data_IF_876590888561
#
_entry.id   IF_876590888561
#
_cell.length_a   1.000
_cell.length_b   1.000
_cell.length_c   1.000
_cell.angle_alpha   90.00
_cell.angle_beta   90.00
_cell.angle_gamma   90.00
#
_symmetry.space_group_name_H-M   'P 1'
#
loop_
_entity.id
_entity.type
_entity.pdbx_description
1 polymer ?
#
# COMPACT_ATOMS: atom_id res chain seq x y z
N UNK A 1 18.80 -13.10 -4.19
CA UNK A 1 19.19 -11.50 -3.82
C UNK A 1 19.04 -11.64 -2.13
N UNK A 2 19.90 -11.54 -1.50
CA UNK A 2 19.82 -10.76 -0.16
C UNK A 2 19.67 -9.56 -0.14
N UNK A 3 18.56 -8.95 0.28
CA UNK A 3 17.94 -7.69 0.73
C UNK A 3 18.46 -7.01 1.65
N UNK A 4 19.47 -7.36 2.37
CA UNK A 4 20.22 -7.07 3.72
C UNK A 4 18.62 -6.14 4.62
N UNK A 5 17.40 -6.85 5.10
CA UNK A 5 16.58 -6.33 5.77
C UNK A 5 16.72 -7.05 7.08
N UNK A 6 17.48 -7.83 7.38
CA UNK A 6 17.69 -8.40 8.68
C UNK A 6 17.82 -7.68 9.91
N UNK A 7 17.22 -7.42 10.96
CA UNK A 7 17.46 -6.40 12.32
C UNK A 7 16.79 -5.28 11.61
N UNK A 8 16.14 -5.20 10.18
CA UNK A 8 15.55 -3.64 10.48
C UNK A 8 13.99 -3.72 10.55
N UNK A 9 13.48 -3.08 11.24
CA UNK A 9 11.89 -2.82 11.76
C UNK A 9 10.80 -1.94 10.24
N UNK A 10 10.07 -2.68 10.23
CA UNK A 10 9.31 -2.14 9.41
C UNK A 10 8.00 -2.09 9.58
N UNK A 11 7.07 -0.70 9.77
CA UNK A 11 5.51 -0.64 10.05
C UNK A 11 4.71 -0.71 8.52
N UNK A 12 3.63 -1.67 7.93
CA UNK A 12 2.90 -1.85 7.01
C UNK A 12 1.79 -1.73 7.60
N UNK A 13 0.92 -0.58 7.00
CA UNK A 13 -0.39 -0.06 7.85
C UNK A 13 -1.56 -0.46 6.98
N UNK A 14 -2.63 -0.98 7.55
CA UNK A 14 -3.52 -1.73 6.93
C UNK A 14 -3.13 -3.36 6.25
N UNK A 15 -1.94 -3.60 7.15
CA UNK A 15 -1.48 -4.81 7.05
C UNK A 15 -2.14 -6.28 7.46
N UNK A 16 -3.65 -6.63 7.75
CA UNK A 16 -4.70 -7.35 7.92
C UNK A 16 -4.76 -8.50 6.76
N UNK A 17 -4.63 -7.80 5.51
CA UNK A 17 -5.08 -8.38 4.36
C UNK A 17 -4.35 -7.88 2.97
N UNK A 18 -4.74 -8.13 1.91
CA UNK A 18 -4.50 -7.75 0.91
C UNK A 18 -2.87 -7.83 0.06
N UNK A 19 -2.81 -6.30 -0.18
CA UNK A 19 -1.54 -5.95 -0.63
C UNK A 19 -0.65 -5.54 0.90
N UNK A 20 -1.13 -5.59 1.56
CA UNK A 20 -0.34 -4.96 2.98
C UNK A 20 0.11 -6.33 3.85
N UNK A 21 -0.62 -7.15 3.80
CA UNK A 21 -0.60 -8.43 4.22
C UNK A 21 0.94 -9.58 3.33
N UNK A 22 0.40 -8.75 2.13
CA UNK A 22 1.60 -9.83 1.88
C UNK A 22 3.15 -9.22 1.52
N UNK A 23 2.87 -7.95 1.24
CA UNK A 23 4.19 -6.91 1.99
C UNK A 23 4.87 -7.19 3.26
N UNK A 24 4.17 -7.30 4.41
CA UNK A 24 4.44 -7.70 5.79
C UNK A 24 4.99 -9.12 5.64
N UNK A 25 4.20 -10.03 4.52
CA UNK A 25 5.45 -11.48 4.52
C UNK A 25 6.21 -11.45 3.63
N UNK A 26 6.19 -10.64 2.58
CA UNK A 26 7.53 -10.70 2.08
C UNK A 26 8.96 -9.62 2.69
N UNK A 27 8.49 -9.33 3.94
CA UNK A 27 9.80 -8.99 4.47
C UNK A 27 10.09 -9.58 5.80
N UNK A 28 9.11 -9.72 6.56
CA UNK A 28 9.38 -10.81 6.92
C UNK A 28 10.26 -12.15 6.22
N UNK A 29 9.97 -12.95 5.50
CA UNK A 29 10.92 -13.93 4.41
C UNK A 29 12.17 -12.94 4.29
N UNK A 30 12.36 -11.59 4.16
CA UNK A 30 13.90 -10.94 4.38
C UNK A 30 14.26 -11.09 5.59
N UNK A 31 14.01 -11.01 6.65
CA UNK A 31 13.94 -11.21 7.99
C UNK A 31 13.96 -9.88 8.64
N UNK A 32 13.21 -8.98 8.10
CA UNK A 32 12.44 -7.90 8.45
C UNK A 32 11.86 -8.14 9.84
N UNK A 33 11.72 -6.96 10.91
CA UNK A 33 10.48 -7.19 12.09
C UNK A 33 9.45 -6.24 11.37
N UNK A 34 8.13 -6.93 11.48
CA UNK A 34 7.29 -5.97 10.99
C UNK A 34 6.21 -5.73 12.22
N UNK A 35 6.01 -4.74 12.53
CA UNK A 35 4.36 -3.98 13.03
C UNK A 35 3.38 -4.28 11.84
N UNK A 36 2.34 -4.86 12.66
CA UNK A 36 1.48 -5.39 11.49
C UNK A 36 0.29 -4.47 12.22
N UNK A 37 -0.58 -3.85 11.21
CA UNK A 37 -1.93 -2.66 11.61
C UNK A 37 -2.70 -3.07 11.10
N UNK A 38 -4.02 -3.00 11.97
CA UNK A 38 -5.16 -3.19 11.77
C UNK A 38 -6.27 -2.35 12.63
N UNK A 39 -8.03 -2.26 12.09
CA UNK A 39 -8.28 -1.23 13.47
C UNK A 39 -8.39 -2.16 14.21
N UNK A 40 -9.14 -3.98 14.15
CA UNK A 40 -9.76 -4.77 14.79
C UNK A 40 -8.39 -5.86 15.47
N UNK A 41 -8.08 -5.29 17.18
CA UNK A 41 -7.24 -6.82 17.50
C UNK A 41 -7.03 -8.26 17.48
N UNK A 42 -8.31 -8.65 17.03
CA UNK A 42 -8.56 -9.85 16.66
C UNK A 42 -8.34 -10.43 15.62
N UNK A 43 -8.22 -9.24 13.74
CA UNK A 43 -7.53 -9.89 13.02
C UNK A 43 -6.27 -9.13 13.00
N UNK A 44 -5.96 -8.60 13.71
CA UNK A 44 -4.54 -8.23 13.98
C UNK A 44 -3.69 -9.43 14.26
N UNK A 45 -4.11 -10.24 15.45
CA UNK A 45 -3.57 -11.25 15.84
C UNK A 45 -3.71 -12.26 15.48
N UNK A 46 -4.40 -12.37 14.42
CA UNK A 46 -5.14 -13.85 13.52
C UNK A 46 -3.91 -13.30 12.71
N UNK A 47 -3.78 -12.52 11.96
CA UNK A 47 -2.83 -12.25 10.97
C UNK A 47 -1.49 -12.59 11.55
N UNK A 48 -1.02 -12.04 12.57
CA UNK A 48 0.01 -12.52 13.54
C UNK A 48 0.53 -14.15 13.08
N UNK A 49 -0.67 -15.11 13.91
CA UNK A 49 -0.07 -16.27 13.86
C UNK A 49 -0.74 -16.89 12.62
N UNK A 50 -1.34 -16.49 11.52
CA UNK A 50 -0.88 -16.77 10.31
C UNK A 50 0.57 -16.60 9.79
N UNK A 51 0.87 -15.60 9.80
CA UNK A 51 2.18 -15.12 9.12
C UNK A 51 3.50 -15.97 9.97
N UNK A 52 3.08 -16.05 11.28
CA UNK A 52 4.37 -17.00 12.20
C UNK A 52 4.11 -18.91 11.56
N UNK A 53 2.92 -18.93 10.83
CA UNK A 53 3.03 -20.54 10.75
C UNK A 53 3.99 -20.30 9.38
N UNK A 54 3.78 -19.64 8.61
CA UNK A 54 4.76 -19.53 7.27
C UNK A 54 6.21 -19.39 7.62
N UNK A 55 6.33 -18.53 8.41
CA UNK A 55 7.52 -18.15 9.04
C UNK A 55 7.84 -18.48 10.15
N UNK A 56 8.30 -19.28 11.29
CA UNK A 56 8.18 -19.68 12.62
C UNK A 56 8.72 -18.62 13.33
N UNK A 57 9.88 -18.31 12.72
CA UNK A 57 10.96 -17.40 13.15
C UNK A 57 11.08 -15.86 13.37
N UNK A 58 9.65 -15.33 12.66
CA UNK A 58 8.99 -14.21 12.10
C UNK A 58 8.94 -13.33 13.57
N UNK A 59 9.36 -12.34 13.25
CA UNK A 59 9.50 -10.73 14.99
C UNK A 59 8.31 -9.96 14.12
N UNK A 60 7.01 -9.91 14.76
CA UNK A 60 5.98 -9.57 14.67
C UNK A 60 5.59 -8.68 15.60
N UNK A 61 5.01 -7.75 15.25
CA UNK A 61 4.35 -6.99 16.60
C UNK A 61 3.11 -6.18 16.00
N UNK A 62 1.91 -6.08 17.16
CA UNK A 62 0.39 -5.98 17.10
C UNK A 62 0.51 -4.47 16.76
N UNK A 63 -0.08 -3.81 16.14
CA UNK A 63 -0.76 -2.53 16.20
C UNK A 63 -2.00 -2.60 15.73
N UNK A 64 -2.78 -2.66 16.76
CA UNK A 64 -4.60 -2.51 16.55
C UNK A 64 -4.65 -0.86 16.93
N UNK A 65 -4.97 -0.55 16.00
CA UNK A 65 -5.16 1.05 16.03
C UNK A 65 -5.89 1.73 13.97
N UNK A 66 -6.60 2.48 14.55
CA UNK A 66 -7.22 3.12 13.23
C UNK A 66 -6.45 4.15 13.11
N UNK A 67 -5.54 3.83 11.45
CA UNK A 67 -4.93 4.93 11.30
C UNK A 67 -5.75 6.27 10.28
N UNK A 68 -6.48 6.08 10.14
CA UNK A 68 -7.45 6.83 9.20
C UNK A 68 -7.82 7.77 10.29
N UNK A 69 -7.69 7.69 11.14
CA UNK A 69 -7.94 8.76 12.74
C UNK A 69 -6.69 9.30 12.95
N UNK A 70 -6.44 10.42 13.49
CA UNK A 70 -5.51 11.84 13.86
C UNK A 70 -4.69 10.41 15.63
N UNK A 71 -5.56 10.37 16.10
CA UNK A 71 -5.54 9.71 17.14
C UNK A 71 -4.97 8.17 17.46
N UNK A 72 -5.25 7.46 16.59
CA UNK A 72 -4.35 6.27 16.27
C UNK A 72 -3.32 6.42 15.36
N UNK A 73 -3.13 7.47 14.68
CA UNK A 73 -1.63 7.73 14.78
C UNK A 73 -0.66 7.96 15.39
N UNK A 74 -1.24 8.63 16.37
CA UNK A 74 -0.51 9.32 17.43
C UNK A 74 -0.41 8.32 18.56
N UNK A 75 -1.01 7.49 18.85
CA UNK A 75 -1.33 5.92 19.73
C UNK A 75 -0.27 4.88 18.86
N UNK A 76 0.12 4.81 17.45
CA UNK A 76 0.90 3.95 16.85
C UNK A 76 2.53 3.99 17.04
N UNK A 77 2.71 5.81 17.09
CA UNK A 77 3.90 6.54 17.53
C UNK A 77 4.24 6.53 18.83
N UNK A 78 3.24 6.63 19.81
CA UNK A 78 4.10 6.19 20.75
C UNK A 78 4.46 5.08 21.35
N UNK A 79 3.54 4.16 20.99
CA UNK A 79 4.51 2.65 21.03
C UNK A 79 5.27 2.12 20.37
N UNK A 80 5.30 2.48 18.98
CA UNK A 80 6.85 2.24 18.30
C UNK A 80 7.58 3.72 17.47
N UNK A 81 7.75 4.09 18.41
CA UNK A 81 8.36 5.49 17.97
C UNK A 81 9.51 5.73 16.87
N UNK A 82 9.92 4.35 16.46
CA UNK A 82 11.26 4.04 15.56
C UNK A 82 11.08 3.41 14.64
N UNK A 83 11.11 3.55 13.62
CA UNK A 83 10.85 2.36 12.44
C UNK A 83 11.66 2.16 11.28
N UNK A 84 12.47 1.56 10.47
CA UNK A 84 13.32 1.65 9.66
C UNK A 84 12.87 1.94 8.63
N UNK A 85 11.47 1.27 7.90
CA UNK A 85 10.79 1.05 6.83
C UNK A 85 9.24 1.58 7.04
N UNK A 86 8.76 2.73 6.15
CA UNK A 86 7.04 3.36 6.42
C UNK A 86 6.28 2.56 5.21
N UNK A 87 5.83 1.86 5.25
CA UNK A 87 4.77 1.57 4.33
C UNK A 87 3.68 1.86 4.39
N UNK A 88 3.22 3.33 3.47
CA UNK A 88 1.52 3.72 3.88
C UNK A 88 0.90 2.66 2.93
N UNK A 89 0.55 1.95 3.12
CA UNK A 89 -0.83 0.78 2.47
C UNK A 89 -1.80 1.35 2.75
N UNK A 90 -2.36 1.51 4.14
CA UNK A 90 -3.90 1.90 4.18
C UNK A 90 -4.92 3.02 3.52
N UNK A 91 -5.90 2.59 2.97
CA UNK A 91 -6.66 3.26 1.67
C UNK A 91 -8.16 2.19 1.26
N UNK A 92 -9.00 3.15 1.00
CA UNK A 92 -10.05 2.56 1.61
C UNK A 92 -10.36 3.05 -0.58
N UNK A 93 -11.29 2.35 -1.32
CA UNK A 93 -11.62 2.30 -2.79
C UNK A 93 -13.27 2.07 -3.12
N UNK A 94 -14.00 3.03 -3.52
CA UNK A 94 -15.26 2.40 -3.64
C UNK A 94 -16.40 3.11 -4.52
N UNK A 95 -16.32 2.30 -5.93
CA UNK A 95 -16.52 2.93 -6.63
C UNK A 95 -18.29 3.94 -6.93
N UNK A 96 -17.88 4.99 -7.40
CA UNK A 96 -19.62 5.65 -7.11
C UNK A 96 -19.58 6.55 -8.38
N UNK A 97 -20.91 7.03 -8.78
CA UNK A 97 -21.20 8.09 -10.04
C UNK A 97 -20.39 9.80 -9.34
N UNK A 98 -19.73 9.89 -10.29
CA UNK A 98 -19.00 11.60 -9.74
C UNK A 98 -20.12 12.30 -9.58
N UNK A 99 -21.25 12.59 -9.97
CA UNK A 99 -22.38 13.39 -9.60
C UNK A 99 -22.86 12.82 -8.34
N UNK A 100 -23.25 12.29 -7.87
CA UNK A 100 -23.35 11.49 -6.24
C UNK A 100 -22.61 11.55 -5.32
N UNK A 101 -21.03 11.62 -6.14
CA UNK A 101 -20.91 11.38 -4.38
C UNK A 101 -20.65 12.52 -3.26
N UNK A 102 -21.41 12.99 -2.63
CA UNK A 102 -21.40 13.84 -1.44
C UNK A 102 -19.91 14.35 -0.69
N UNK A 103 -19.76 15.63 -0.67
CA UNK A 103 -18.68 16.44 -0.01
C UNK A 103 -17.91 15.58 1.23
N UNK A 104 -18.88 14.65 1.87
CA UNK A 104 -18.74 13.99 2.89
C UNK A 104 -17.81 12.79 2.18
N UNK A 105 -18.19 11.77 1.81
CA UNK A 105 -17.40 11.12 1.00
C UNK A 105 -15.96 11.56 0.41
N UNK A 106 -15.92 12.74 -0.44
CA UNK A 106 -14.45 13.26 -0.51
C UNK A 106 -13.28 12.99 0.38
N UNK A 107 -14.13 13.94 1.80
CA UNK A 107 -13.68 14.18 2.55
C UNK A 107 -13.05 12.76 3.63
N UNK A 108 -14.11 12.01 3.60
CA UNK A 108 -13.69 10.92 3.84
C UNK A 108 -12.20 9.87 3.45
N UNK A 109 -12.46 10.10 2.06
CA UNK A 109 -11.50 8.88 1.08
C UNK A 109 -10.19 10.18 1.75
N UNK A 110 -9.90 11.80 1.69
CA UNK A 110 -8.72 12.45 1.89
C UNK A 110 -8.12 11.98 3.21
N UNK A 111 -9.21 11.91 4.69
CA UNK A 111 -8.88 11.58 5.53
C UNK A 111 -7.71 9.86 5.81
N UNK A 112 -8.52 9.17 4.91
CA UNK A 112 -8.34 7.86 5.06
C UNK A 112 -6.84 7.74 4.16
N UNK A 113 -7.20 8.19 3.19
CA UNK A 113 -5.85 7.82 1.94
C UNK A 113 -4.94 8.65 2.08
N UNK A 114 -4.83 9.80 2.26
CA UNK A 114 -3.96 10.54 2.67
C UNK A 114 -3.54 11.20 3.86
N UNK A 115 -4.02 11.90 5.22
CA UNK A 115 -4.06 12.42 5.93
C UNK A 115 -3.17 11.46 7.25
N UNK A 116 -3.86 9.82 6.75
CA UNK A 116 -3.03 8.93 7.49
C UNK A 116 -1.40 9.05 7.41
N UNK A 117 -1.15 8.93 5.88
CA UNK A 117 0.01 8.86 5.16
C UNK A 117 1.08 10.09 5.76
N UNK A 118 0.73 11.44 5.88
CA UNK A 118 0.62 13.07 5.83
C UNK A 118 0.81 12.62 7.35
N UNK A 119 0.35 12.53 8.76
CA UNK A 119 0.65 11.78 10.30
C UNK A 119 1.35 11.18 10.43
N UNK A 120 1.80 9.87 9.79
CA UNK A 120 3.00 8.92 10.00
C UNK A 120 3.99 9.59 9.17
N UNK A 121 4.26 10.00 8.45
CA UNK A 121 5.49 10.76 7.83
C UNK A 121 6.18 11.66 8.38
N UNK A 122 5.28 12.99 8.66
CA UNK A 122 5.56 13.73 9.30
C UNK A 122 6.41 13.31 10.58
N UNK A 123 5.91 12.57 11.50
CA UNK A 123 6.65 11.96 12.37
C UNK A 123 8.28 10.77 11.97
N UNK A 124 7.91 10.29 11.82
CA UNK A 124 8.52 8.65 11.25
C UNK A 124 10.12 9.21 9.71
N UNK A 125 9.31 10.04 9.14
CA UNK A 125 10.00 10.45 7.78
C UNK A 125 11.42 11.19 8.76
N UNK A 126 10.55 12.49 9.42
CA UNK A 126 11.87 13.47 10.59
C UNK A 126 12.72 12.62 11.01
N UNK A 127 12.49 11.68 11.68
CA UNK A 127 13.21 10.40 12.58
C UNK A 127 14.29 10.30 11.66
N UNK A 128 14.00 9.82 10.68
CA UNK A 128 14.74 8.85 9.19
C UNK A 128 15.74 9.96 9.20
N UNK A 129 15.14 11.14 8.65
CA UNK A 129 16.24 12.31 8.49
C UNK A 129 17.52 13.10 9.27
N UNK A 130 16.70 12.81 10.56
CA UNK A 130 17.49 13.18 11.51
C UNK A 130 18.78 11.78 11.58
N UNK A 131 18.44 10.78 11.87
CA UNK A 131 19.33 9.71 11.63
C UNK A 131 20.28 9.32 10.79
N UNK A 132 19.70 9.84 9.05
CA UNK A 132 20.35 9.91 7.76
C UNK A 132 19.92 8.31 7.15
N UNK A 133 18.76 8.23 7.40
CA UNK A 133 18.72 6.63 6.86
C UNK A 133 17.46 5.86 7.31
N UNK A 134 16.78 5.77 6.21
CA UNK A 134 15.11 5.14 6.15
C UNK A 134 14.59 4.89 4.97
N UNK A 135 13.53 4.16 4.81
CA UNK A 135 12.79 4.04 3.88
C UNK A 135 10.79 4.35 3.96
N UNK A 136 10.76 5.27 3.01
CA UNK A 136 9.52 5.33 3.39
C UNK A 136 8.82 5.03 1.83
N UNK A 137 7.26 4.78 1.63
CA UNK A 137 6.94 3.88 0.31
C UNK A 137 5.36 4.02 0.89
N UNK A 138 4.88 4.79 -0.37
CA UNK A 138 3.47 4.78 -0.59
C UNK A 138 3.10 3.66 -1.52
N UNK A 139 1.70 3.47 -1.38
CA UNK A 139 0.93 2.31 -2.23
C UNK A 139 0.27 3.43 -2.66
N UNK A 140 0.10 3.99 -4.09
CA UNK A 140 -0.95 4.57 -4.81
C UNK A 140 -1.64 3.50 -5.27
N UNK A 141 -2.17 3.71 -6.73
CA UNK A 141 -2.95 2.85 -7.88
C UNK A 141 -2.19 3.01 -9.53
N UNK A 142 -2.24 2.90 -9.93
CA UNK A 142 -2.64 3.02 -11.60
C UNK A 142 -3.68 4.37 -12.02
N UNK A 143 -4.90 4.07 -11.04
CA UNK A 143 -5.56 5.27 -11.33
C UNK A 143 -4.99 7.11 -10.60
N UNK A 144 -3.96 6.71 -9.85
CA UNK A 144 -3.06 8.28 -9.79
C UNK A 144 -2.93 9.07 -11.28
N UNK A 145 -2.30 8.02 -12.37
CA UNK A 145 -2.03 8.74 -13.71
C UNK A 145 -3.05 8.38 -15.03
N UNK A 146 -4.06 7.61 -14.61
CA UNK A 146 -5.18 6.99 -15.52
C UNK A 146 -6.27 7.05 -14.69
N UNK A 147 -6.66 8.04 -14.20
CA UNK A 147 -8.43 8.14 -13.26
C UNK A 147 -9.44 7.65 -13.96
N UNK A 148 -9.99 6.36 -13.05
CA UNK A 148 -10.94 5.91 -13.27
C UNK A 148 -12.29 7.23 -13.32
N UNK A 149 -13.38 6.90 -14.15
CA UNK A 149 -14.98 7.71 -13.95
C UNK A 149 -15.53 7.26 -12.79
N UNK A 150 -15.55 6.01 -12.24
CA UNK A 150 -16.59 5.47 -11.03
C UNK A 150 -15.38 5.54 -9.88
N UNK A 151 -14.27 5.92 -10.08
CA UNK A 151 -13.84 6.52 -8.49
C UNK A 151 -13.20 7.60 -8.92
N UNK A 152 -13.56 8.85 -8.98
CA UNK A 152 -12.61 10.12 -9.18
C UNK A 152 -12.15 10.44 -8.15
N UNK A 153 -13.05 10.49 -6.71
CA UNK A 153 -12.44 10.89 -5.77
C UNK A 153 -11.34 9.75 -5.04
N UNK A 154 -11.44 8.62 -5.30
CA UNK A 154 -10.16 7.95 -4.78
C UNK A 154 -9.06 7.81 -5.76
N UNK A 155 -9.16 8.21 -6.96
CA UNK A 155 -8.35 8.50 -8.31
C UNK A 155 -7.51 10.22 -7.91
N UNK A 156 -8.37 10.75 -7.17
CA UNK A 156 -7.76 12.25 -6.50
C UNK A 156 -6.80 11.97 -5.88
N UNK A 157 -7.32 11.28 -4.77
CA UNK A 157 -6.26 10.62 -3.19
C UNK A 157 -4.76 10.08 -3.84
N UNK A 158 -5.00 9.20 -4.78
CA UNK A 158 -4.04 8.32 -5.88
C UNK A 158 -2.80 9.32 -6.16
N UNK A 159 -3.20 10.68 -7.35
CA UNK A 159 -2.92 11.20 -7.50
C UNK A 159 -2.01 12.39 -6.80
N UNK A 160 -2.70 12.43 -5.17
CA UNK A 160 -1.99 13.40 -4.22
C UNK A 160 -1.16 12.16 -3.58
N UNK A 161 -1.05 11.23 -3.47
CA UNK A 161 0.42 10.21 -3.19
C UNK A 161 1.11 10.69 -3.37
N UNK A 162 1.45 10.56 -5.17
CA UNK A 162 2.09 10.88 -5.73
C UNK A 162 3.00 12.52 -5.59
N UNK A 163 2.10 13.67 -5.56
CA UNK A 163 2.84 15.00 -4.85
C UNK A 163 3.24 14.71 -3.90
N UNK A 164 2.73 14.64 -2.82
CA UNK A 164 3.34 14.12 -1.33
C UNK A 164 4.38 13.47 -1.19
N UNK A 165 4.78 12.17 -1.94
CA UNK A 165 5.69 11.35 -1.77
C UNK A 165 6.96 12.43 -2.22
N UNK A 166 6.96 12.61 -3.55
CA UNK A 166 7.54 13.61 -4.48
C UNK A 166 8.49 14.89 -3.45
N UNK A 167 7.51 15.73 -3.17
CA UNK A 167 7.81 16.63 -2.07
C UNK A 167 8.57 16.25 -0.68
N UNK A 168 7.98 15.32 0.20
CA UNK A 168 9.01 14.66 0.66
C UNK A 168 10.32 13.90 0.64
N UNK A 169 10.28 13.50 -0.75
CA UNK A 169 11.63 13.01 -0.80
C UNK A 169 12.68 13.96 -1.35
N UNK A 170 12.60 15.33 -1.58
CA UNK A 170 13.23 16.40 -1.53
C UNK A 170 13.95 16.76 -0.03
N UNK A 171 13.00 16.06 0.81
CA UNK A 171 13.68 16.69 2.48
C UNK A 171 14.67 15.95 2.54
N UNK A 172 15.15 14.48 2.10
CA UNK A 172 15.42 13.58 1.85
C UNK A 172 17.56 14.10 1.66
N UNK A 173 17.28 15.31 1.09
CA UNK A 173 19.16 15.45 0.48
C UNK A 173 20.00 15.44 0.92
N UNK A 174 21.13 14.34 0.85
CA UNK A 174 22.05 14.30 1.55
C UNK A 174 22.24 13.47 2.82
N UNK A 175 21.36 12.56 2.76
CA UNK A 175 20.85 11.41 3.58
C UNK A 175 20.71 9.86 2.78
N UNK A 176 20.47 9.26 3.18
CA UNK A 176 20.42 8.08 2.72
C UNK A 176 18.56 7.42 2.80
N UNK A 177 17.67 8.61 3.06
CA UNK A 177 16.41 8.10 3.16
C UNK A 177 15.99 8.04 1.59
N UNK A 178 15.32 7.26 1.06
CA UNK A 178 14.20 7.44 0.06
C UNK A 178 12.51 7.34 0.61
N UNK A 179 12.34 8.27 -0.56
CA UNK A 179 10.75 8.42 -0.46
C UNK A 179 9.89 7.92 -1.92
N UNK A 180 9.33 6.86 -2.08
CA UNK A 180 8.76 6.46 -3.67
C UNK A 180 7.50 5.93 -3.37
N UNK A 181 7.00 6.03 -4.12
CA UNK A 181 5.46 5.51 -4.93
C UNK A 181 5.26 4.42 -5.41
N UNK A 182 4.79 3.23 -5.19
CA UNK A 182 4.65 1.90 -5.88
C UNK A 182 3.03 2.37 -6.67
N UNK A 183 2.19 1.93 -7.63
CA UNK A 183 1.50 2.04 -8.48
C UNK A 183 0.98 0.88 -8.69
N UNK A 184 0.06 0.40 -7.60
CA UNK A 184 -0.41 -0.92 -8.26
C UNK A 184 -1.50 -0.98 -9.39
N UNK A 185 -1.38 -1.80 -10.54
CA UNK A 185 -3.04 -2.07 -11.25
C UNK A 185 -3.61 -3.09 -10.39
N UNK A 186 -5.16 -3.79 -11.40
CA UNK A 186 -5.89 -4.30 -10.11
C UNK A 186 -5.17 -5.46 -10.20
N UNK A 187 -5.49 -5.82 -8.64
CA UNK A 187 -5.01 -6.92 -7.70
C UNK A 187 -5.81 -7.64 -7.10
N UNK A 188 -5.52 -8.80 -7.25
CA UNK A 188 -6.13 -9.93 -6.73
C UNK A 188 -6.10 -10.08 -5.08
N UNK A 189 -6.98 -8.98 -4.67
CA UNK A 189 -7.61 -9.20 -3.15
C UNK A 189 -9.11 -9.50 -3.01
N UNK A 190 -9.01 -10.19 -1.60
CA UNK A 190 -10.29 -10.18 -1.19
C UNK A 190 -11.32 -9.29 -1.27
N UNK A 191 -11.08 -7.77 -1.42
CA UNK A 191 -11.75 -6.66 -1.84
C UNK A 191 -12.35 -6.51 -3.00
N UNK A 192 -11.05 -6.96 -3.80
CA UNK A 192 -11.49 -7.29 -5.70
C UNK A 192 -11.91 -7.87 -5.71
N UNK A 193 -12.21 -9.34 -5.34
CA UNK A 193 -12.89 -10.44 -5.33
C UNK A 193 -14.45 -10.74 -5.08
N UNK A 194 -14.55 -10.11 -4.10
CA UNK A 194 -15.88 -9.16 -3.43
C UNK A 194 -16.58 -7.98 -4.58
N UNK A 195 -16.09 -7.47 -4.80
CA UNK A 195 -15.99 -6.85 -6.43
C UNK A 195 -16.40 -7.26 -7.00
N UNK A 196 -15.79 -8.35 -7.79
CA UNK A 196 -15.98 -9.02 -9.17
C UNK A 196 -17.15 -9.70 -8.94
N UNK A 197 -17.46 -10.24 -7.63
CA UNK A 197 -19.13 -11.12 -7.52
C UNK A 197 -19.95 -10.28 -7.60
N UNK A 198 -19.95 -8.70 -7.11
CA UNK A 198 -21.12 -7.97 -7.17
C UNK A 198 -21.42 -7.22 -8.30
N UNK A 199 -20.18 -6.64 -9.69
CA UNK A 199 -20.36 -6.56 -10.90
C UNK A 199 -20.84 -7.48 -11.80
N UNK A 200 -21.48 -9.16 -11.36
CA UNK A 200 -22.17 -10.15 -12.58
C UNK A 200 -22.72 -10.79 -11.38
N UNK A 201 -24.24 -9.87 -10.84
CA UNK A 201 -24.62 -10.33 -10.00
C UNK A 201 -25.71 -11.56 -10.88
N UNK A 202 -26.25 -12.86 -10.02
CA UNK A 202 -26.99 -13.88 -10.93
C UNK A 202 -26.42 -14.67 -12.06
N UNK A 203 -25.14 -14.21 -12.44
CA UNK A 203 -24.10 -15.18 -13.51
C UNK A 203 -23.52 -15.87 -12.79
N UNK A 204 -23.53 -17.44 -12.83
CA UNK A 204 -22.44 -18.37 -12.29
C UNK A 204 -21.69 -18.13 -12.97
N UNK A 205 -20.72 -17.18 -12.83
CA UNK A 205 -19.18 -17.17 -13.12
C UNK A 205 -18.80 -17.76 -12.38
N UNK A 206 -17.40 -18.52 -12.26
CA UNK A 206 -16.70 -19.01 -11.67
C UNK A 206 -15.73 -17.86 -11.57
N UNK A 207 -14.49 -17.51 -10.12
CA UNK A 207 -13.71 -16.57 -10.06
C UNK A 207 -12.89 -16.25 -11.21
N UNK A 208 -12.51 -17.20 -11.96
CA UNK A 208 -11.75 -17.10 -12.80
C UNK A 208 -11.96 -16.64 -14.47
N UNK A 209 -13.58 -16.48 -14.64
CA UNK A 209 -14.36 -16.21 -15.75
C UNK A 209 -14.66 -15.17 -15.32
N UNK A 210 -15.31 -14.54 -14.22
CA UNK A 210 -15.29 -12.97 -13.78
C UNK A 210 -14.09 -12.39 -13.93
N UNK A 211 -12.75 -12.90 -13.21
CA UNK A 211 -11.68 -12.02 -13.64
C UNK A 211 -11.35 -11.54 -15.25
N UNK A 212 -11.80 -13.06 -15.89
CA UNK A 212 -11.41 -12.55 -17.62
C UNK A 212 -12.02 -11.79 -18.12
N UNK A 213 -13.07 -12.13 -17.62
CA UNK A 213 -14.36 -10.38 -17.96
C UNK A 213 -14.16 -9.45 -17.49
N UNK A 214 -13.97 -9.12 -16.64
CA UNK A 214 -13.57 -8.15 -15.73
C UNK A 214 -12.31 -7.40 -16.72
N UNK A 215 -11.13 -8.28 -16.59
CA UNK A 215 -9.96 -7.62 -17.37
C UNK A 215 -10.06 -7.05 -18.99
N UNK A 216 -10.87 -7.94 -19.50
CA UNK A 216 -11.55 -7.40 -21.06
C UNK A 216 -12.42 -5.98 -20.98
N UNK A 217 -13.02 -6.01 -20.21
CA UNK A 217 -14.44 -5.24 -19.83
C UNK A 217 -13.76 -4.18 -19.85
N UNK A 218 -12.93 -4.02 -18.49
CA UNK A 218 -12.78 -2.83 -17.45
C UNK A 218 -11.05 -2.25 -17.53
N UNK A 219 -10.65 -3.27 -17.88
CA UNK A 219 -8.97 -2.64 -18.52
C UNK A 219 -8.41 -3.36 -19.64
N UNK A 220 -9.10 -3.42 -20.98
CA UNK A 220 -8.72 -3.52 -22.15
C UNK A 220 -7.09 -3.29 -22.37
N UNK A 221 -6.78 -2.02 -21.77
CA UNK A 221 -5.25 -1.97 -22.22
C UNK A 221 -4.32 -2.80 -21.57
N UNK A 222 -4.53 -3.27 -20.40
CA UNK A 222 -3.42 -4.49 -19.29
C UNK A 222 -2.67 -5.35 -20.48
N UNK A 223 -1.49 -5.54 -20.58
CA UNK A 223 -0.39 -6.32 -21.26
C UNK A 223 -0.67 -7.93 -20.47
N UNK A 224 -0.66 -7.73 -19.21
CA UNK A 224 -0.70 -9.39 -19.12
C UNK A 224 -2.03 -10.14 -18.40
N UNK A 225 -3.32 -9.11 -19.06
CA UNK A 225 -4.69 -9.27 -18.97
C UNK A 225 -5.27 -10.23 -17.72
N UNK A 226 -4.21 -10.14 -17.03
CA UNK A 226 -5.10 -10.91 -15.52
C UNK A 226 -4.80 -9.86 -14.25
N UNK A 227 -5.45 -10.13 -13.41
CA UNK A 227 -5.00 -9.76 -11.77
C UNK A 227 -3.73 -9.82 -11.48
N UNK A 228 -3.02 -8.72 -10.87
CA UNK A 228 -2.11 -8.89 -10.24
C UNK A 228 -2.01 -9.20 -9.22
N UNK A 229 -1.02 -10.73 -8.86
CA UNK A 229 -0.54 -10.93 -7.38
C UNK A 229 -0.39 -10.13 -6.07
N UNK A 230 -0.77 -10.08 -5.51
CA UNK A 230 -0.50 -9.37 -4.09
C UNK A 230 1.03 -9.74 -4.04
N UNK A 231 1.59 -10.81 -4.17
CA UNK A 231 3.15 -10.81 -4.19
C UNK A 231 4.15 -10.46 -4.83
N UNK A 232 3.77 -10.13 -6.50
CA UNK A 232 4.41 -9.70 -7.02
C UNK A 232 4.83 -7.89 -6.98
N UNK A 233 3.42 -7.54 -6.28
CA UNK A 233 3.79 -5.90 -5.51
C UNK A 233 4.76 -6.15 -4.11
N UNK A 234 4.60 -6.90 -3.32
CA UNK A 234 4.96 -7.10 -1.93
C UNK A 234 7.14 -7.47 -2.51
N UNK A 235 7.14 -8.25 -3.53
CA UNK A 235 8.25 -8.73 -3.67
C UNK A 235 9.47 -7.14 -4.35
N UNK A 236 8.46 -6.23 -4.88
CA UNK A 236 8.82 -5.10 -5.34
C UNK A 236 8.78 -4.33 -4.61
N UNK A 237 8.22 -3.93 -3.00
CA UNK A 237 8.35 -3.48 -2.16
C UNK A 237 9.24 -3.62 -1.39
N UNK A 238 9.34 -4.94 -1.16
CA UNK A 238 10.66 -5.44 -0.51
C UNK A 238 12.14 -5.02 -1.36
N UNK A 239 12.35 -4.90 -2.23
CA UNK A 239 13.37 -4.52 -3.27
C UNK A 239 13.42 -3.27 -2.73
N UNK A 240 12.39 -2.39 -2.76
CA UNK A 240 12.57 -0.78 -2.17
C UNK A 240 12.81 -0.32 -1.22
N UNK A 241 12.25 -1.50 0.06
CA UNK A 241 13.03 -1.38 1.42
C UNK A 241 14.24 -1.54 1.42
N UNK A 242 14.95 -2.36 0.90
CA UNK A 242 16.48 -2.46 0.73
C UNK A 242 17.58 -1.49 0.73
N UNK A 243 19.08 -1.23 0.98
CA UNK A 243 19.54 -0.30 1.07
C UNK A 243 20.44 -0.70 -0.62
N UNK A 244 20.09 -1.78 -1.18
CA UNK A 244 20.30 -2.23 -2.89
C UNK A 244 19.44 -1.25 -3.84
N UNK A 245 18.20 -0.19 -3.23
CA UNK A 245 17.16 0.47 -3.76
C UNK A 245 17.88 2.11 -3.77
N UNK A 246 19.18 2.60 -2.86
CA UNK A 246 19.26 3.62 -2.48
C UNK A 246 19.26 4.50 -3.75
N UNK A 247 19.44 4.23 -5.00
CA UNK A 247 20.01 5.28 -5.73
C UNK A 247 18.29 5.54 -6.58
N UNK A 248 17.13 4.73 -6.04
CA UNK A 248 16.00 5.73 -6.40
C UNK A 248 14.90 6.02 -5.53
N UNK A 249 15.28 7.10 -5.59
CA UNK A 249 14.09 8.46 -4.37
C UNK A 249 13.20 9.36 -5.31
N UNK A 250 12.33 9.64 -4.57
CA UNK A 250 11.35 10.76 -5.02
C UNK A 250 10.25 10.15 -6.62
N UNK A 251 10.56 8.63 -6.89
CA UNK A 251 10.30 8.06 -8.11
C UNK A 251 8.64 7.53 -7.83
N UNK A 252 7.40 7.68 -8.70
CA UNK A 252 6.47 6.79 -8.96
C UNK A 252 6.54 5.62 -9.90
N UNK A 253 6.60 4.44 -9.32
CA UNK A 253 6.92 3.25 -9.95
C UNK A 253 5.66 2.38 -10.31
N UNK A 254 5.55 1.85 -11.80
CA UNK A 254 4.24 1.09 -12.00
C UNK A 254 4.68 -0.24 -11.68
N UNK A 255 3.54 -0.76 -11.03
CA UNK A 255 3.41 -2.48 -11.34
C UNK A 255 1.99 -2.53 -11.73
N UNK A 256 1.77 -2.43 -13.07
CA UNK A 256 0.47 -2.15 -13.15
C UNK A 256 0.22 -3.22 -14.58
N UNK A 257 0.85 -4.27 -14.24
CA UNK A 257 0.67 -5.07 -16.19
C UNK A 257 0.93 -4.39 -17.41
N UNK A 258 1.37 -3.05 -17.46
CA UNK A 258 1.43 -2.51 -19.00
C UNK A 258 0.07 -1.89 -18.94
N UNK A 259 -1.00 -1.46 -18.25
CA UNK A 259 -2.49 -0.94 -18.16
C UNK A 259 -2.42 0.36 -18.62
N UNK A 260 -1.56 0.96 -17.78
CA UNK A 260 -1.17 2.33 -18.53
C UNK A 260 -0.57 3.01 -19.45
N UNK A 261 -1.17 3.06 -20.64
CA UNK A 261 -0.38 3.47 -21.97
C UNK A 261 0.71 4.84 -21.97
N UNK A 262 1.69 4.89 -21.05
CA UNK A 262 3.04 5.62 -21.11
C UNK A 262 4.23 5.33 -21.11
N UNK A 263 5.12 5.78 -21.91
CA UNK A 263 6.21 5.76 -21.42
C UNK A 263 6.75 6.59 -20.44
N UNK A 264 6.48 6.86 -19.86
CA UNK A 264 6.76 7.77 -18.27
C UNK A 264 5.89 7.68 -16.94
#
# INVERSE_FOLDING_TARGET
MDLQLKGKTALVTGSTSGIGKAIAASLIAEGAAVIINGRREEKVNETIRELEKETPDARLYPAAFDLGMAEGCGAIFQQYPDVDILVNNLGIFEPAEYFDIPDEEWLRFFEVNIMSGVRLTRRYAKRMIERKEGRVIFIASEAAVMPSQEMAHYSATKTTQLSLSRSLAELTEGTNVTVNTVMPGSTKTEGVETMLESLYPGENLTAAEAERRFMKENRPTSIIQRLIRPEEIAHFVAFLSSPLSSAINGSALRIDGGLVRSII
#
